data_IF_198133679365
#
_entry.id   IF_198133679365
#
_cell.length_a   1.000
_cell.length_b   1.000
_cell.length_c   1.000
_cell.angle_alpha   90.00
_cell.angle_beta   90.00
_cell.angle_gamma   90.00
#
_symmetry.space_group_name_H-M   'P 1'
#
loop_
_entity.id
_entity.type
_entity.pdbx_description
1 polymer ?
#
# COMPACT_ATOMS: atom_id res chain seq x y z
N UNK A 1 0.45 23.04 -38.38
CA UNK A 1 1.33 23.33 -37.39
C UNK A 1 1.18 23.63 -36.14
N UNK A 2 1.51 22.92 -35.24
CA UNK A 2 0.91 23.53 -33.36
C UNK A 2 1.47 24.52 -33.27
N UNK A 3 0.18 25.57 -33.00
CA UNK A 3 0.56 27.30 -32.73
C UNK A 3 1.69 27.16 -31.35
N UNK A 4 2.17 28.17 -30.90
CA UNK A 4 2.92 28.25 -29.77
C UNK A 4 2.12 28.24 -28.98
N UNK A 5 0.70 28.68 -28.95
CA UNK A 5 -0.34 28.47 -27.44
C UNK A 5 -0.48 26.87 -27.60
N UNK A 6 -0.92 26.16 -28.12
CA UNK A 6 -1.07 25.00 -28.25
C UNK A 6 0.27 23.95 -27.86
N UNK A 7 1.78 24.83 -28.20
CA UNK A 7 2.83 24.55 -27.65
C UNK A 7 2.73 24.43 -25.97
N UNK A 8 2.66 25.46 -25.52
CA UNK A 8 2.40 26.18 -24.28
C UNK A 8 1.10 25.29 -23.75
N UNK A 9 0.09 24.71 -24.08
CA UNK A 9 -0.78 23.71 -23.41
C UNK A 9 -0.73 22.81 -23.01
N UNK A 10 -0.04 22.18 -24.02
CA UNK A 10 0.55 20.66 -23.77
C UNK A 10 1.61 20.97 -22.73
N UNK A 11 2.49 21.67 -22.78
CA UNK A 11 3.71 21.83 -21.86
C UNK A 11 2.83 21.44 -20.35
N UNK A 12 2.05 22.30 -20.09
CA UNK A 12 1.15 22.81 -19.39
C UNK A 12 0.19 21.17 -18.97
N UNK A 13 -0.38 20.83 -19.51
CA UNK A 13 -0.72 19.38 -19.42
C UNK A 13 -0.51 18.47 -18.56
N UNK A 14 1.16 18.43 -19.24
CA UNK A 14 2.01 17.03 -19.04
C UNK A 14 2.72 17.53 -17.09
N UNK A 15 2.80 18.88 -17.36
CA UNK A 15 2.93 19.06 -15.30
C UNK A 15 1.84 19.22 -14.83
N UNK A 16 0.97 19.16 -14.86
CA UNK A 16 -0.32 19.07 -14.50
C UNK A 16 -0.26 17.57 -14.14
N UNK A 17 -0.39 16.68 -14.74
CA UNK A 17 -0.51 14.93 -15.17
C UNK A 17 0.63 14.60 -13.67
N UNK A 18 1.89 15.17 -14.09
CA UNK A 18 3.08 14.57 -13.26
C UNK A 18 2.44 15.07 -11.40
N UNK A 19 2.36 16.17 -11.69
CA UNK A 19 1.57 16.44 -10.02
C UNK A 19 0.50 16.14 -9.38
N UNK A 20 -0.79 15.51 -10.40
CA UNK A 20 -1.54 14.84 -10.18
C UNK A 20 -1.25 13.41 -9.34
N UNK A 21 -0.22 12.60 -10.60
CA UNK A 21 0.20 11.15 -10.17
C UNK A 21 1.07 11.30 -8.59
N UNK A 22 1.79 12.36 -8.76
CA UNK A 22 2.65 13.01 -7.83
C UNK A 22 1.49 12.94 -5.98
N UNK A 23 0.81 13.79 -6.09
CA UNK A 23 -0.32 14.06 -5.13
C UNK A 23 -1.08 12.60 -4.76
N UNK A 24 -1.55 11.67 -5.75
CA UNK A 24 -1.94 10.57 -5.74
C UNK A 24 -0.86 9.57 -5.13
N UNK A 25 0.35 9.51 -5.31
CA UNK A 25 0.86 8.19 -4.95
C UNK A 25 2.17 9.00 -3.26
N UNK A 26 1.21 10.28 -3.33
CA UNK A 26 1.86 10.93 -1.57
C UNK A 26 0.55 10.07 -0.66
N UNK A 27 -0.61 10.30 -1.52
CA UNK A 27 -1.82 10.01 -0.52
C UNK A 27 -1.80 8.92 -0.62
N UNK A 28 -1.39 7.77 -1.08
CA UNK A 28 -1.50 6.50 -1.11
C UNK A 28 0.06 6.31 -0.10
N UNK A 29 0.74 6.90 0.42
CA UNK A 29 1.39 6.84 1.44
C UNK A 29 1.15 7.07 2.65
N UNK A 30 0.20 8.41 2.57
CA UNK A 30 -0.48 8.59 3.69
C UNK A 30 -2.08 7.40 4.30
N UNK A 31 -2.21 6.90 3.38
CA UNK A 31 -2.82 6.07 3.71
C UNK A 31 -2.32 4.48 4.13
N UNK A 32 -1.09 4.33 3.96
CA UNK A 32 -0.64 3.33 4.44
C UNK A 32 0.25 3.32 5.78
N UNK A 33 0.74 4.49 6.11
CA UNK A 33 0.79 5.29 7.62
C UNK A 33 0.06 5.18 8.40
N UNK A 34 -1.88 5.63 8.08
CA UNK A 34 -2.76 5.92 8.70
C UNK A 34 -3.13 4.23 8.76
N UNK A 35 -2.67 3.09 8.24
CA UNK A 35 -3.05 1.51 8.34
C UNK A 35 -1.86 1.29 9.41
N UNK A 36 -0.57 1.62 9.53
CA UNK A 36 -0.03 1.10 10.12
C UNK A 36 0.08 1.55 11.66
N UNK A 37 -0.57 2.81 11.37
CA UNK A 37 -1.26 4.08 12.96
C UNK A 37 -2.59 2.89 14.04
N UNK A 38 -3.39 2.42 12.80
CA UNK A 38 -4.39 1.79 13.19
C UNK A 38 -3.96 0.28 13.99
N UNK A 39 -3.48 -0.29 12.92
CA UNK A 39 -2.77 -1.60 13.55
C UNK A 39 -2.00 -1.16 14.98
N UNK A 40 -1.07 -0.37 15.20
CA UNK A 40 -0.01 -0.02 16.00
C UNK A 40 -1.37 0.17 17.30
N UNK A 41 -2.46 1.31 17.19
CA UNK A 41 -3.63 1.48 18.25
C UNK A 41 -4.22 0.15 18.62
N UNK A 42 -4.73 -0.48 17.39
CA UNK A 42 -5.44 -1.65 17.79
C UNK A 42 -4.44 -2.96 18.88
N UNK A 43 -3.01 -3.11 18.51
CA UNK A 43 -2.62 -3.69 19.41
C UNK A 43 -2.27 -3.21 20.92
N UNK A 44 -1.96 -1.78 20.97
CA UNK A 44 -1.68 -1.34 22.59
C UNK A 44 -3.12 -1.16 23.08
N UNK A 45 -4.15 -1.42 22.42
CA UNK A 45 -5.63 -1.41 23.19
C UNK A 45 -5.97 -2.91 23.40
N UNK A 46 -5.19 -4.26 22.53
CA UNK A 46 -5.64 -5.32 22.68
C UNK A 46 -4.61 -5.59 24.08
N UNK A 47 -3.11 -5.01 24.18
CA UNK A 47 -2.29 -5.56 25.39
C UNK A 47 -2.54 -4.51 26.57
N UNK A 48 -3.43 -3.69 26.81
CA UNK A 48 -3.89 -2.58 27.39
C UNK A 48 -5.18 -4.10 28.37
N UNK A 49 -6.34 -4.03 27.53
CA UNK A 49 -7.24 -5.81 27.56
C UNK A 49 -6.77 -6.70 28.45
N UNK A 50 -5.74 -7.28 27.91
CA UNK A 50 -4.82 -8.54 27.89
C UNK A 50 -4.33 -8.48 29.76
N UNK A 51 -3.79 -7.23 30.00
CA UNK A 51 -2.88 -6.61 31.30
C UNK A 51 -4.50 -6.91 32.28
N UNK A 52 -5.22 -6.48 32.00
CA UNK A 52 -6.42 -6.03 32.63
C UNK A 52 -7.03 -7.20 33.50
N UNK A 53 -7.31 -7.95 31.95
CA UNK A 53 -7.73 -9.41 32.58
C UNK A 53 -6.81 -10.41 32.81
N UNK A 54 -5.85 -10.04 32.62
CA UNK A 54 -4.77 -11.03 33.43
C UNK A 54 -4.84 -10.85 34.70
N UNK A 55 -4.18 -9.15 35.32
CA UNK A 55 -4.11 -8.66 36.54
C UNK A 55 -5.49 -8.77 37.45
N UNK A 56 -6.48 -9.04 36.74
CA UNK A 56 -7.92 -9.12 37.45
C UNK A 56 -8.50 -10.93 37.97
N UNK A 57 -7.18 -11.73 37.15
CA UNK A 57 -7.12 -13.29 37.47
C UNK A 57 -7.27 -13.58 38.73
N UNK A 58 -7.74 -14.46 39.34
CA UNK A 58 -8.22 -15.75 40.36
C UNK A 58 -7.34 -16.18 40.79
N UNK A 59 -7.14 -17.29 39.38
CA UNK A 59 -6.81 -18.89 39.26
C UNK A 59 -5.77 -18.56 38.20
N UNK A 60 -4.70 -19.63 37.64
CA UNK A 60 -4.14 -20.14 36.91
C UNK A 60 -4.57 -19.65 35.52
N UNK A 61 -5.83 -20.79 35.44
CA UNK A 61 -7.02 -20.93 34.74
C UNK A 61 -7.64 -19.50 34.20
N UNK A 62 -7.86 -18.59 34.63
CA UNK A 62 -8.42 -17.26 34.14
C UNK A 62 -7.00 -16.44 33.59
N UNK A 63 -5.97 -16.88 34.31
CA UNK A 63 -4.75 -15.69 33.50
C UNK A 63 -4.41 -16.59 32.18
N UNK A 64 -4.68 -17.93 31.89
CA UNK A 64 -4.80 -18.55 30.84
C UNK A 64 -5.65 -18.41 29.87
N UNK A 65 -6.70 -17.93 30.42
CA UNK A 65 -7.90 -17.79 29.32
C UNK A 65 -7.67 -16.35 29.20
N UNK A 66 -6.99 -15.26 29.48
CA UNK A 66 -6.57 -13.63 29.52
C UNK A 66 -5.42 -13.85 27.74
N UNK A 67 -4.61 -14.58 28.22
CA UNK A 67 -3.52 -14.85 27.15
C UNK A 67 -4.10 -15.57 26.16
N UNK A 68 -4.96 -16.15 25.77
CA UNK A 68 -5.80 -17.11 25.26
C UNK A 68 -6.57 -16.12 24.25
N UNK A 69 -7.38 -15.50 24.68
CA UNK A 69 -8.31 -14.26 24.17
C UNK A 69 -7.34 -13.86 23.41
N UNK A 70 -6.26 -13.34 23.86
CA UNK A 70 -5.55 -11.75 23.13
C UNK A 70 -4.78 -12.94 21.83
N UNK A 71 -4.94 -13.96 21.90
CA UNK A 71 -4.30 -14.79 20.76
C UNK A 71 -5.27 -15.17 19.64
N UNK A 72 -6.42 -15.25 19.87
CA UNK A 72 -7.67 -15.26 19.65
C UNK A 72 -7.84 -14.33 17.74
N UNK A 73 -7.60 -13.16 17.69
CA UNK A 73 -7.80 -12.35 17.06
C UNK A 73 -6.76 -12.16 16.03
N UNK A 74 -5.37 -12.94 16.01
CA UNK A 74 -3.77 -12.56 15.89
C UNK A 74 -4.60 -12.52 13.98
N UNK A 75 -4.94 -14.17 13.94
CA UNK A 75 -5.38 -14.50 12.46
C UNK A 75 -6.17 -13.56 11.28
N UNK A 76 -7.07 -12.83 12.06
CA UNK A 76 -7.96 -12.01 11.49
C UNK A 76 -7.20 -10.27 11.41
N UNK A 77 -6.24 -10.27 12.32
CA UNK A 77 -5.60 -8.93 12.09
C UNK A 77 -4.47 -9.31 11.00
N UNK A 78 -4.08 -10.21 10.81
CA UNK A 78 -3.02 -10.02 9.59
C UNK A 78 -3.78 -10.60 8.29
N UNK A 79 -5.18 -11.04 8.36
CA UNK A 79 -5.91 -11.29 7.15
C UNK A 79 -6.18 -9.98 6.84
N UNK A 80 -7.00 -8.61 7.73
CA UNK A 80 -7.59 -7.59 7.67
C UNK A 80 -6.31 -6.95 7.20
N UNK A 81 -5.40 -6.55 7.96
CA UNK A 81 -4.24 -6.08 7.60
C UNK A 81 -3.46 -5.89 5.96
N UNK A 82 -3.62 -7.35 5.85
CA UNK A 82 -3.41 -7.98 4.18
C UNK A 82 -4.09 -7.23 3.06
N UNK A 83 -5.79 -7.00 3.93
CA UNK A 83 -6.80 -6.81 2.48
C UNK A 83 -7.00 -5.50 2.39
N UNK A 84 -6.39 -4.60 3.54
CA UNK A 84 -6.31 -2.82 3.77
C UNK A 84 -4.94 -2.72 2.86
N UNK A 85 -3.93 -3.38 3.23
CA UNK A 85 -2.97 -3.17 2.18
C UNK A 85 -2.98 -2.90 0.96
N UNK A 86 -3.70 -4.22 0.44
CA UNK A 86 -3.81 -4.44 -1.03
C UNK A 86 -4.85 -3.61 -1.76
N UNK A 87 -6.04 -3.25 -0.62
CA UNK A 87 -6.86 -1.85 -0.87
C UNK A 87 -6.21 -1.15 -1.72
N UNK A 88 -5.16 0.00 -0.86
CA UNK A 88 -4.81 0.97 -0.59
C UNK A 88 -4.14 1.29 -2.22
N UNK A 89 -3.34 -0.26 -2.21
CA UNK A 89 -2.80 -0.26 -3.49
C UNK A 89 -3.33 0.03 -4.78
N UNK A 90 -4.68 -0.56 -4.65
CA UNK A 90 -5.76 -0.83 -5.85
C UNK A 90 -6.19 0.74 -6.20
N UNK A 91 -6.75 1.16 -4.92
CA UNK A 91 -6.83 2.68 -4.88
C UNK A 91 -5.98 3.69 -5.52
N UNK A 92 -4.64 3.44 -5.37
CA UNK A 92 -3.32 4.81 -5.55
C UNK A 92 -3.46 4.15 -7.13
N UNK A 93 -3.54 3.00 -7.48
CA UNK A 93 -3.22 2.82 -8.83
C UNK A 93 -4.62 3.54 -10.13
N UNK A 94 -5.55 3.11 -9.34
CA UNK A 94 -6.79 3.71 -9.93
C UNK A 94 -6.70 5.33 -10.02
N UNK A 95 -5.99 6.15 -8.90
CA UNK A 95 -6.19 7.44 -9.00
C UNK A 95 -5.09 8.28 -10.02
N UNK A 96 -3.83 6.90 -10.07
CA UNK A 96 -2.77 7.55 -10.86
C UNK A 96 -3.60 7.22 -12.55
N UNK A 97 -3.83 6.04 -12.78
CA UNK A 97 -4.38 5.67 -13.85
C UNK A 97 -5.25 6.71 -14.35
N UNK A 98 -6.54 7.57 -13.43
CA UNK A 98 -7.17 8.34 -13.92
C UNK A 98 -6.80 9.98 -13.87
N UNK A 99 -5.39 9.94 -13.63
CA UNK A 99 -4.84 11.03 -13.32
C UNK A 99 -4.10 11.03 -15.17
N UNK A 100 -3.50 10.03 -15.61
CA UNK A 100 -3.11 9.50 -16.61
C UNK A 100 -4.00 9.83 -17.70
N UNK A 101 -4.87 9.37 -17.71
CA UNK A 101 -6.10 9.27 -18.62
C UNK A 101 -7.22 10.45 -18.93
N UNK A 102 -6.26 11.85 -17.74
CA UNK A 102 -7.14 13.32 -18.45
C UNK A 102 -6.17 13.92 -19.12
N UNK A 103 -5.01 13.24 -19.26
CA UNK A 103 -4.34 14.29 -20.00
C UNK A 103 -3.58 13.67 -21.28
N UNK A 104 -3.94 12.81 -21.77
CA UNK A 104 -4.74 11.74 -23.24
C UNK A 104 -2.88 10.85 -23.27
N UNK A 105 -2.70 10.71 -24.51
CA UNK A 105 -1.79 9.50 -25.00
C UNK A 105 -0.24 9.71 -25.28
N UNK A 106 -0.40 10.94 -25.23
CA UNK A 106 1.30 11.66 -25.06
C UNK A 106 1.86 11.37 -23.51
N UNK A 107 1.23 11.76 -22.67
CA UNK A 107 1.43 11.37 -20.99
C UNK A 107 1.26 10.11 -21.07
N UNK A 108 0.17 9.14 -21.40
CA UNK A 108 0.39 8.13 -21.09
C UNK A 108 1.62 7.42 -21.78
N UNK A 109 2.33 7.83 -22.62
CA UNK A 109 3.49 7.13 -23.49
C UNK A 109 4.57 7.16 -22.57
N UNK A 110 4.59 8.96 -22.19
CA UNK A 110 5.57 8.80 -21.57
C UNK A 110 6.20 8.40 -19.83
N UNK A 111 4.98 8.04 -19.66
CA UNK A 111 4.61 7.57 -18.14
C UNK A 111 5.17 6.43 -18.55
N UNK A 112 4.57 5.64 -19.15
CA UNK A 112 5.38 4.57 -20.14
C UNK A 112 6.63 4.13 -19.81
N UNK A 113 7.47 5.21 -20.63
CA UNK A 113 8.97 5.16 -20.61
C UNK A 113 9.72 5.54 -19.31
N UNK A 114 9.25 6.60 -18.18
CA UNK A 114 9.44 6.87 -17.03
C UNK A 114 9.37 5.41 -16.54
N UNK A 115 8.18 4.72 -15.82
CA UNK A 115 8.39 3.17 -15.56
C UNK A 115 9.16 2.07 -16.39
N UNK A 116 9.88 1.93 -17.74
CA UNK A 116 10.53 1.73 -18.09
C UNK A 116 12.16 1.70 -17.49
N UNK A 117 12.12 3.46 -17.19
CA UNK A 117 13.81 3.84 -16.95
C UNK A 117 13.79 3.43 -15.22
N UNK A 118 12.83 3.26 -14.38
CA UNK A 118 12.93 3.22 -13.15
C UNK A 118 13.03 2.11 -12.84
N UNK A 119 12.78 1.27 -13.70
CA UNK A 119 12.47 -0.57 -13.77
C UNK A 119 13.95 -0.69 -13.50
N UNK A 120 14.79 -0.07 -14.80
CA UNK A 120 16.26 0.01 -15.04
C UNK A 120 17.11 0.39 -13.90
N UNK A 121 16.56 1.03 -13.22
CA UNK A 121 17.48 1.90 -11.97
C UNK A 121 17.41 0.97 -10.82
N UNK A 122 15.69 -0.17 -10.56
CA UNK A 122 15.11 0.00 -9.53
C UNK A 122 16.49 -1.10 -8.25
N UNK A 123 16.22 -0.84 -7.33
CA UNK A 123 17.21 -1.41 -6.33
C UNK A 123 16.64 -3.08 -6.17
N UNK A 124 17.39 -3.97 -6.12
CA UNK A 124 17.17 -5.57 -5.90
C UNK A 124 15.94 -5.70 -4.99
N UNK A 125 14.90 -6.05 -5.22
CA UNK A 125 13.58 -6.04 -4.27
C UNK A 125 12.31 -5.19 -4.52
N UNK A 126 13.09 -4.31 -5.68
CA UNK A 126 11.54 -3.34 -6.37
C UNK A 126 10.69 -3.98 -7.37
N UNK A 127 11.13 -4.63 -7.57
CA UNK A 127 9.86 -5.35 -8.51
C UNK A 127 8.69 -5.43 -8.62
N UNK A 128 8.06 -5.61 -7.27
CA UNK A 128 7.05 -5.77 -7.82
C UNK A 128 6.08 -3.72 -7.70
N UNK A 129 6.71 -3.11 -6.97
CA UNK A 129 6.83 -2.05 -7.51
C UNK A 129 7.08 -1.12 -8.65
N UNK A 130 8.13 -1.62 -9.87
CA UNK A 130 8.12 -2.18 -10.99
C UNK A 130 6.83 -2.00 -11.90
N UNK A 131 6.79 -3.55 -11.22
CA UNK A 131 5.17 -4.13 -12.13
C UNK A 131 3.65 -3.29 -11.84
N UNK A 132 3.93 -2.67 -10.40
CA UNK A 132 3.17 -1.93 -10.29
C UNK A 132 2.89 -0.57 -11.00
N UNK A 133 3.82 0.39 -11.76
CA UNK A 133 4.58 1.43 -11.74
C UNK A 133 3.81 0.83 -13.85
N UNK A 134 4.00 0.33 -14.07
CA UNK A 134 4.08 -0.64 -15.60
C UNK A 134 2.88 -0.78 -15.68
N UNK A 135 1.71 -1.59 -14.92
CA UNK A 135 0.97 -1.95 -14.45
C UNK A 135 -0.08 -0.99 -14.33
N UNK A 136 0.22 0.66 -14.29
CA UNK A 136 -0.73 1.75 -14.17
C UNK A 136 -0.73 2.56 -15.72
N UNK A 137 0.05 2.20 -16.05
CA UNK A 137 -0.40 2.41 -17.32
C UNK A 137 -1.35 2.12 -18.36
N UNK A 138 -1.62 1.22 -18.21
CA UNK A 138 -2.55 -0.07 -18.66
C UNK A 138 -3.72 -0.38 -17.39
N UNK A 139 -5.39 -0.45 -17.87
CA UNK A 139 -5.78 -0.50 -16.57
C UNK A 139 -6.29 -1.86 -16.38
N UNK A 140 -4.73 -2.88 -16.09
CA UNK A 140 -5.26 -4.04 -16.00
C UNK A 140 -4.56 -4.82 -14.96
N UNK A 141 -5.48 -6.23 -14.57
CA UNK A 141 -5.86 -6.94 -13.04
C UNK A 141 -4.31 -7.27 -12.66
N UNK A 142 -2.82 -6.76 -13.44
CA UNK A 142 -1.34 -6.89 -12.80
C UNK A 142 -1.63 -6.53 -11.71
N UNK A 143 -2.16 -5.47 -10.92
CA UNK A 143 -1.75 -4.92 -9.76
C UNK A 143 -2.40 -5.47 -8.15
N UNK A 144 -3.30 -6.05 -8.78
CA UNK A 144 -4.19 -6.89 -7.45
C UNK A 144 -3.23 -7.95 -7.16
N UNK A 145 -2.65 -8.78 -8.07
CA UNK A 145 -1.39 -9.89 -7.63
C UNK A 145 -0.17 -9.08 -7.41
N UNK A 146 0.36 -8.10 -7.67
CA UNK A 146 1.77 -7.08 -7.54
C UNK A 146 1.64 -6.76 -6.02
N UNK A 147 0.24 -6.13 -5.64
CA UNK A 147 -0.19 -6.02 -4.05
C UNK A 147 -0.06 -7.08 -3.21
N UNK A 148 -0.85 -7.98 -3.91
CA UNK A 148 -0.84 -9.81 -3.11
C UNK A 148 0.76 -10.32 -2.69
N UNK A 149 1.52 -9.95 -4.13
CA UNK A 149 2.77 -10.41 -3.64
C UNK A 149 3.75 -9.84 -2.73
N UNK A 150 3.55 -7.92 -2.98
CA UNK A 150 4.36 -7.48 -1.81
C UNK A 150 3.43 -7.68 -0.86
N UNK A 151 2.47 -7.62 -0.49
CA UNK A 151 1.81 -7.72 0.95
C UNK A 151 2.49 -9.50 1.50
N UNK A 152 2.36 -10.33 0.77
CA UNK A 152 3.25 -11.46 1.17
C UNK A 152 4.45 -11.60 1.87
N UNK A 153 5.14 -10.42 1.09
CA UNK A 153 6.71 -10.37 1.31
C UNK A 153 6.36 -9.56 2.66
N UNK A 154 5.77 -8.65 2.76
CA UNK A 154 5.54 -7.67 4.50
C UNK A 154 4.79 -8.26 5.47
N UNK A 155 3.96 -9.43 4.57
CA UNK A 155 3.23 -10.13 5.96
C UNK A 155 4.33 -11.57 6.27
N UNK A 156 5.30 -12.10 5.62
CA UNK A 156 6.38 -12.67 6.15
C UNK A 156 7.31 -11.94 7.20
N UNK A 157 7.54 -10.61 7.34
CA UNK A 157 7.97 -10.09 8.40
C UNK A 157 7.67 -10.08 9.48
N UNK A 158 6.15 -9.87 9.67
CA UNK A 158 5.22 -10.07 10.82
C UNK A 158 5.63 -11.74 11.33
N UNK A 159 5.90 -12.74 10.88
CA UNK A 159 5.99 -14.02 10.89
C UNK A 159 7.03 -14.67 11.44
N UNK A 160 8.33 -13.70 10.62
CA UNK A 160 9.61 -14.20 11.13
C UNK A 160 10.00 -13.16 12.65
N UNK A 161 8.95 -12.17 13.28
CA UNK A 161 9.10 -11.94 14.70
C UNK A 161 8.12 -12.62 15.49
N UNK A 162 7.47 -13.45 15.42
CA UNK A 162 6.60 -14.13 16.18
C UNK A 162 7.25 -15.37 16.38
N UNK A 163 7.99 -16.06 16.03
CA UNK A 163 9.22 -17.31 15.90
C UNK A 163 9.93 -16.82 16.84
N UNK A 164 10.48 -15.88 17.29
CA UNK A 164 11.77 -16.27 17.63
C UNK A 164 11.21 -15.77 19.38
N UNK A 165 10.79 -16.57 20.37
CA UNK A 165 10.58 -16.77 21.63
C UNK A 165 10.50 -18.04 21.83
#
# INVERSE_FOLDING_TARGET
MMTLEQLGILHRSQIEAWLAVTEEAVDGVNRLIGLNLQALKAGFGETEECLHEAAGAQDAGQWFGAQARFLQPAGERVSGYTRNFIEIGVQTQNGIARALQRHGDEVRRQWGFVAENLADAAPPGAEAAVQFLKASVGLEVAAAEAAEAAASEAGGVADKTSTAH
#
